data_IF_440537095383
#
_entry.id   IF_440537095383
#
_cell.length_a   1.000
_cell.length_b   1.000
_cell.length_c   1.000
_cell.angle_alpha   90.00
_cell.angle_beta   90.00
_cell.angle_gamma   90.00
#
_symmetry.space_group_name_H-M   'P 1'
#
loop_
_entity.id
_entity.type
_entity.pdbx_description
1 polymer ?
#
# COMPACT_ATOMS: atom_id res chain seq x y z
N UNK A 1 -8.02 22.50 -0.31
CA UNK A 1 -7.15 21.88 -1.13
C UNK A 1 -7.86 20.15 -0.96
N UNK A 2 -8.58 19.74 -2.28
CA UNK A 2 -9.09 18.43 -1.84
C UNK A 2 -7.87 17.75 -1.79
N UNK A 3 -7.33 17.10 -0.50
CA UNK A 3 -6.71 16.09 -0.93
C UNK A 3 -6.53 14.70 -1.22
N UNK A 4 -5.68 14.80 -2.33
CA UNK A 4 -5.96 13.53 -3.23
C UNK A 4 -4.68 12.41 -2.36
N UNK A 5 -4.68 11.38 -2.29
CA UNK A 5 -3.90 10.65 -1.84
C UNK A 5 -2.98 10.94 -2.95
N UNK A 6 -1.47 11.30 -2.37
CA UNK A 6 -0.32 11.45 -3.10
C UNK A 6 0.93 10.21 -2.88
N UNK A 7 1.27 9.71 -3.47
CA UNK A 7 1.63 8.29 -3.57
C UNK A 7 3.13 8.43 -3.43
N UNK A 8 3.26 9.53 -4.16
CA UNK A 8 4.88 10.11 -3.88
C UNK A 8 5.42 10.50 -2.68
N UNK A 9 5.09 11.20 -1.95
CA UNK A 9 4.57 12.10 -0.64
C UNK A 9 4.76 10.67 0.37
N UNK A 10 4.00 10.17 0.28
CA UNK A 10 3.63 9.24 0.94
C UNK A 10 4.86 7.90 1.09
N UNK A 11 5.39 7.88 -0.14
CA UNK A 11 6.22 6.33 -0.20
C UNK A 11 8.00 7.35 0.41
N UNK A 12 7.93 8.83 0.49
CA UNK A 12 9.44 9.53 0.81
C UNK A 12 8.75 9.44 2.15
N UNK A 13 7.86 9.87 2.76
CA UNK A 13 7.94 10.17 4.17
C UNK A 13 7.72 8.82 5.36
N UNK A 14 6.91 7.53 4.49
CA UNK A 14 7.22 6.21 4.89
C UNK A 14 8.80 5.85 4.85
N UNK A 15 9.63 5.86 3.93
CA UNK A 15 11.01 5.30 3.62
C UNK A 15 11.92 6.33 4.44
N UNK A 16 11.66 7.15 4.70
CA UNK A 16 12.09 8.35 5.61
C UNK A 16 12.07 7.80 6.82
N UNK A 17 10.54 7.64 7.53
CA UNK A 17 10.22 6.79 8.73
C UNK A 17 11.30 5.19 9.15
N UNK A 18 10.95 4.57 7.72
CA UNK A 18 11.73 3.43 7.97
C UNK A 18 13.03 3.38 8.62
N UNK A 19 13.88 4.56 7.42
CA UNK A 19 15.17 4.31 7.72
C UNK A 19 15.31 5.04 9.13
N UNK A 20 14.92 5.93 9.44
CA UNK A 20 15.09 6.13 11.21
C UNK A 20 14.69 5.36 12.37
N UNK A 21 13.76 3.96 11.68
CA UNK A 21 13.76 2.89 12.74
C UNK A 21 15.11 2.26 12.45
N UNK A 22 15.97 2.38 11.76
CA UNK A 22 17.42 1.69 11.11
C UNK A 22 16.97 -0.14 10.28
N UNK A 23 15.76 0.18 9.25
CA UNK A 23 15.71 -0.58 8.60
C UNK A 23 16.70 -0.77 7.72
N UNK A 24 16.36 -2.30 7.25
CA UNK A 24 17.38 -2.45 5.89
C UNK A 24 17.18 -1.93 4.89
N UNK A 25 17.88 -1.19 3.99
CA UNK A 25 17.51 -0.89 2.39
C UNK A 25 16.12 -1.81 1.54
N UNK A 26 17.04 -3.11 1.88
CA UNK A 26 16.00 -3.73 0.87
C UNK A 26 14.53 -4.16 1.53
N UNK A 27 14.29 -3.94 3.08
CA UNK A 27 13.08 -3.78 3.55
C UNK A 27 12.39 -2.97 2.97
N UNK A 28 13.06 -1.31 3.04
CA UNK A 28 12.63 -0.20 2.75
C UNK A 28 12.07 -0.34 0.96
N UNK A 29 12.98 -0.95 0.79
CA UNK A 29 12.19 -1.14 -0.81
C UNK A 29 11.38 -1.79 -1.35
N UNK A 30 11.68 -2.97 -0.25
CA UNK A 30 10.23 -4.40 -0.31
C UNK A 30 8.88 -3.48 -0.22
N UNK A 31 8.84 -2.73 1.27
CA UNK A 31 7.68 -2.36 1.69
C UNK A 31 6.86 -1.13 1.02
N UNK A 32 7.85 -0.07 -0.49
CA UNK A 32 7.54 0.32 -1.18
C UNK A 32 7.26 -0.12 -2.47
N UNK A 33 7.37 -0.99 -2.59
CA UNK A 33 7.00 -2.11 -3.99
C UNK A 33 5.68 -2.47 -3.15
N UNK A 34 5.56 -3.05 -2.06
CA UNK A 34 3.97 -3.44 -1.54
C UNK A 34 2.74 -2.07 -1.55
N UNK A 35 3.35 -1.15 -1.01
CA UNK A 35 2.54 0.19 -1.14
C UNK A 35 2.28 0.98 -2.93
N UNK A 36 3.01 0.90 -3.29
CA UNK A 36 2.84 0.52 -5.39
C UNK A 36 1.92 -0.44 -6.03
N UNK A 37 1.81 -1.33 -5.65
CA UNK A 37 1.05 -2.32 -5.75
C UNK A 37 -0.07 -2.41 -5.18
N UNK A 38 -0.40 -2.05 -3.99
CA UNK A 38 -1.67 -1.54 -3.41
C UNK A 38 -2.10 -0.39 -3.89
N UNK A 39 -1.91 0.55 -4.13
CA UNK A 39 -1.82 1.79 -4.77
C UNK A 39 -2.66 1.44 -6.44
N UNK A 40 -1.95 0.75 -7.18
CA UNK A 40 -2.41 0.20 -8.23
C UNK A 40 -3.37 0.11 -8.34
N UNK A 41 -3.81 -1.62 -7.32
CA UNK A 41 -5.03 -1.92 -6.66
C UNK A 41 -6.22 -1.08 -6.46
N UNK A 42 -5.92 -0.41 -5.90
CA UNK A 42 -6.88 1.04 -5.31
C UNK A 42 -7.19 1.82 -6.21
N UNK A 43 -6.40 2.00 -7.39
CA UNK A 43 -6.92 2.57 -8.75
C UNK A 43 -7.78 1.87 -9.70
N UNK A 44 -7.11 0.35 -9.79
CA UNK A 44 -7.89 -0.36 -10.50
C UNK A 44 -9.35 -0.68 -10.18
N UNK A 45 -10.03 -0.47 -9.03
CA UNK A 45 -11.00 -0.98 -8.48
C UNK A 45 -11.59 0.54 -7.79
N UNK A 46 -11.23 1.44 -8.44
CA UNK A 46 -11.98 3.28 -8.22
C UNK A 46 -12.02 3.47 -7.10
N UNK A 47 -11.46 3.21 -6.11
CA UNK A 47 -11.30 3.26 -4.98
C UNK A 47 -10.56 4.97 -4.40
N UNK A 48 -9.61 5.23 -5.26
CA UNK A 48 -8.71 6.31 -5.50
C UNK A 48 -9.82 7.50 -5.52
N UNK A 49 -10.96 7.25 -6.27
CA UNK A 49 -12.44 8.19 -7.01
C UNK A 49 -13.07 8.41 -5.71
N UNK A 50 -13.21 7.90 -4.46
CA UNK A 50 -14.21 8.05 -3.49
C UNK A 50 -13.38 7.86 -2.03
N UNK A 51 -11.94 7.89 -1.67
CA UNK A 51 -11.14 7.93 -0.69
C UNK A 51 -10.46 9.31 -0.95
N UNK A 52 -10.29 10.22 -0.03
CA UNK A 52 -9.40 11.38 0.17
C UNK A 52 -8.40 11.39 1.13
N UNK A 53 -8.78 10.06 1.85
CA UNK A 53 -7.02 9.82 3.00
C UNK A 53 -6.83 8.22 3.10
N UNK A 54 -5.57 7.80 3.15
CA UNK A 54 -5.53 6.62 3.72
C UNK A 54 -6.61 6.09 4.55
N UNK A 55 -6.70 6.70 5.48
CA UNK A 55 -8.03 6.56 7.12
C UNK A 55 -9.07 6.14 6.48
N UNK A 56 -9.65 6.68 5.59
CA UNK A 56 -10.77 6.17 4.78
C UNK A 56 -10.81 5.11 4.40
N UNK A 57 -9.86 4.36 3.84
CA UNK A 57 -9.81 2.63 3.24
C UNK A 57 -10.99 1.86 4.40
N UNK A 58 -11.48 0.96 4.96
CA UNK A 58 -12.33 0.22 5.52
C UNK A 58 -11.12 -1.13 5.57
N UNK A 59 -11.63 -1.79 7.06
CA UNK A 59 -11.22 -3.38 6.97
C UNK A 59 -11.23 -4.35 5.93
N UNK A 60 -12.33 -3.77 4.84
CA UNK A 60 -13.29 -5.02 4.43
C UNK A 60 -12.66 -4.77 2.68
N UNK A 61 -12.13 -3.28 2.30
CA UNK A 61 -10.71 -2.92 1.17
C UNK A 61 -9.40 -3.95 1.59
N UNK A 62 -9.59 -3.74 2.56
CA UNK A 62 -7.73 -4.58 2.84
C UNK A 62 -8.34 -6.06 2.90
N UNK A 63 -9.47 -6.41 3.09
CA UNK A 63 -9.58 -8.01 3.00
C UNK A 63 -9.81 -8.15 1.78
N UNK A 64 -10.69 -7.88 1.06
CA UNK A 64 -10.54 -7.52 -0.24
C UNK A 64 -9.39 -7.56 -1.23
N UNK A 65 -8.64 -6.97 -1.27
CA UNK A 65 -7.00 -6.63 -1.62
C UNK A 65 -6.41 -8.01 -1.36
N UNK A 66 -6.23 -8.55 -0.25
CA UNK A 66 -5.70 -9.59 0.38
C UNK A 66 -6.29 -11.03 -0.31
N UNK A 67 -7.59 -11.18 -0.51
CA UNK A 67 -8.29 -12.27 -1.16
C UNK A 67 -7.69 -12.25 -2.37
N UNK A 68 -7.68 -10.98 -3.23
CA UNK A 68 -7.35 -11.02 -4.66
C UNK A 68 -5.98 -11.33 -4.42
N UNK A 69 -4.97 -10.97 -3.62
CA UNK A 69 -3.18 -11.51 -3.90
C UNK A 69 -3.47 -13.06 -3.58
N UNK A 70 -4.34 -13.64 -2.60
CA UNK A 70 -4.06 -14.80 -2.73
C UNK A 70 -4.61 -15.80 -3.80
N UNK A 71 -5.72 -14.97 -4.35
CA UNK A 71 -6.22 -15.99 -5.45
C UNK A 71 -5.65 -15.60 -6.92
N UNK A 72 -5.42 -14.86 -6.92
CA UNK A 72 -4.80 -13.92 -8.06
C UNK A 72 -3.35 -14.44 -8.75
N UNK A 73 -2.52 -13.91 -7.47
CA UNK A 73 -1.04 -13.88 -7.69
C UNK A 73 -0.16 -14.82 -6.95
N UNK A 74 -1.05 -15.92 -6.12
CA UNK A 74 -0.30 -17.54 -5.50
C UNK A 74 0.46 -17.05 -4.83
N UNK A 75 0.80 -15.63 -3.75
CA UNK A 75 1.03 -15.50 -2.67
C UNK A 75 1.20 -16.28 -1.61
N UNK A 76 2.19 -16.65 -1.16
CA UNK A 76 1.95 -17.80 0.25
C UNK A 76 2.23 -16.39 1.44
N UNK A 77 1.39 -17.10 2.10
CA UNK A 77 1.22 -16.03 3.46
C UNK A 77 2.35 -15.64 3.91
N UNK A 78 3.36 -16.20 4.10
CA UNK A 78 4.73 -15.58 3.97
C UNK A 78 5.20 -14.35 3.61
N UNK A 79 4.32 -14.68 2.42
CA UNK A 79 5.10 -13.36 1.34
C UNK A 79 3.76 -12.24 1.57
N UNK A 80 2.94 -12.55 2.55
CA UNK A 80 2.24 -11.02 2.25
C UNK A 80 2.64 -10.42 4.02
N UNK A 81 2.83 -8.80 4.03
CA UNK A 81 3.63 -8.42 4.86
C UNK A 81 2.11 -7.43 5.58
#
# INVERSE_FOLDING_TARGET
>A
MSENINLEETLAAFSAYLKEKGRKQSTIKRYAYDIKVFHKWLRANEKLLYIKSWSELSEADYQTYFSELEDKRKYSQKTRH
#
